data_IF_662237898309
#
_entry.id   IF_662237898309
#
_cell.length_a   1.000
_cell.length_b   1.000
_cell.length_c   1.000
_cell.angle_alpha   90.00
_cell.angle_beta   90.00
_cell.angle_gamma   90.00
#
_symmetry.space_group_name_H-M   'P 1'
#
loop_
_entity.id
_entity.type
_entity.pdbx_description
1 polymer ?
#
# COMPACT_ATOMS: atom_id res chain seq x y z
N UNK A 1 -25.88 -47.30 -1.09
CA UNK A 1 -24.89 -46.56 -1.45
C UNK A 1 -24.31 -46.14 -2.69
N UNK A 2 -24.66 -46.56 -3.50
CA UNK A 2 -24.22 -45.34 -5.24
C UNK A 2 -25.03 -44.01 -5.08
N UNK A 3 -26.18 -43.81 -4.54
CA UNK A 3 -27.02 -42.41 -4.05
C UNK A 3 -25.54 -41.51 -3.27
N UNK A 4 -25.19 -41.95 -2.25
CA UNK A 4 -24.41 -41.31 -1.31
C UNK A 4 -23.37 -40.97 -2.43
N UNK A 5 -22.68 -41.94 -3.11
CA UNK A 5 -21.11 -41.65 -4.31
C UNK A 5 -21.82 -40.66 -5.33
N UNK A 6 -22.82 -41.05 -5.43
CA UNK A 6 -23.35 -39.31 -6.52
C UNK A 6 -23.19 -38.40 -5.88
N UNK A 7 -23.99 -38.19 -4.80
CA UNK A 7 -23.96 -36.83 -4.32
C UNK A 7 -22.69 -36.74 -3.74
N UNK A 8 -21.47 -37.17 -2.99
CA UNK A 8 -19.95 -37.14 -3.07
C UNK A 8 -19.37 -36.36 -3.93
N UNK A 9 -19.89 -36.89 -4.98
CA UNK A 9 -18.71 -36.42 -6.55
C UNK A 9 -19.81 -34.45 -6.82
N UNK A 10 -20.82 -35.13 -6.65
CA UNK A 10 -21.58 -33.86 -7.20
C UNK A 10 -21.12 -32.26 -6.24
N UNK A 11 -20.90 -32.56 -4.67
CA UNK A 11 -19.97 -31.97 -3.95
C UNK A 11 -18.54 -31.44 -4.80
N UNK A 12 -17.87 -32.53 -4.40
CA UNK A 12 -16.47 -32.61 -5.55
C UNK A 12 -16.65 -31.51 -6.59
N UNK A 13 -16.99 -31.75 -7.61
CA UNK A 13 -17.31 -30.66 -8.75
C UNK A 13 -18.09 -29.02 -8.35
N UNK A 14 -18.82 -29.07 -7.56
CA UNK A 14 -18.86 -27.55 -6.72
C UNK A 14 -18.06 -27.15 -6.41
N UNK A 15 -16.97 -27.62 -5.43
CA UNK A 15 -15.74 -27.15 -4.75
C UNK A 15 -14.77 -26.83 -5.98
N UNK A 16 -14.93 -27.75 -6.61
CA UNK A 16 -13.70 -27.64 -8.09
C UNK A 16 -13.97 -26.46 -8.77
N UNK A 17 -15.16 -26.56 -9.40
CA UNK A 17 -15.70 -25.03 -10.30
C UNK A 17 -15.85 -23.97 -10.00
N UNK A 18 -15.73 -23.71 -8.25
CA UNK A 18 -15.46 -22.79 -7.42
C UNK A 18 -14.22 -22.17 -7.28
N UNK A 19 -13.14 -23.07 -6.90
CA UNK A 19 -11.75 -23.16 -6.62
C UNK A 19 -11.05 -22.86 -8.12
N UNK A 20 -11.43 -23.49 -9.28
CA UNK A 20 -10.97 -22.84 -10.80
C UNK A 20 -11.56 -21.38 -10.88
N UNK A 21 -12.83 -21.09 -10.46
CA UNK A 21 -12.78 -19.81 -10.71
C UNK A 21 -12.21 -18.84 -9.92
N UNK A 22 -12.17 -19.06 -8.95
CA UNK A 22 -11.56 -18.38 -7.55
C UNK A 22 -10.09 -18.65 -8.01
N UNK A 23 -9.27 -19.42 -8.80
CA UNK A 23 -7.55 -19.17 -9.09
C UNK A 23 -8.11 -18.39 -10.41
N UNK A 24 -8.88 -18.30 -11.41
CA UNK A 24 -8.78 -17.33 -12.80
C UNK A 24 -9.03 -16.35 -12.04
N UNK A 25 -9.61 -15.73 -11.35
CA UNK A 25 -10.39 -14.48 -10.98
C UNK A 25 -8.70 -13.89 -10.19
N UNK A 26 -8.21 -14.74 -9.38
CA UNK A 26 -6.97 -14.48 -8.77
C UNK A 26 -5.66 -14.21 -9.87
N UNK A 27 -5.51 -14.86 -10.96
CA UNK A 27 -5.07 -14.85 -11.74
C UNK A 27 -5.41 -13.88 -12.80
N UNK A 28 -6.26 -12.97 -13.01
CA UNK A 28 -6.61 -12.05 -13.77
C UNK A 28 -6.63 -10.80 -13.42
N UNK A 29 -6.22 -10.82 -11.72
CA UNK A 29 -6.44 -9.63 -10.74
C UNK A 29 -5.34 -8.92 -11.20
N UNK A 30 -5.62 -7.30 -11.03
CA UNK A 30 -4.40 -6.24 -11.67
C UNK A 30 -3.79 -6.42 -10.62
N UNK A 31 -2.00 -6.48 -10.56
CA UNK A 31 -1.08 -6.53 -9.90
C UNK A 31 -1.22 -5.22 -8.83
N UNK A 32 -1.87 -4.31 -8.89
CA UNK A 32 -1.99 -3.13 -8.46
C UNK A 32 -3.30 -3.09 -7.00
N UNK A 33 -4.02 -3.70 -7.86
CA UNK A 33 -5.32 -4.28 -7.17
C UNK A 33 -4.55 -5.11 -5.71
N UNK A 34 -3.98 -6.11 -6.12
CA UNK A 34 -3.17 -7.21 -5.21
C UNK A 34 -2.54 -6.63 -4.17
N UNK A 35 -1.88 -5.31 -4.25
CA UNK A 35 -1.10 -4.72 -3.72
C UNK A 35 -1.84 -3.87 -2.60
N UNK A 36 -2.97 -3.45 -3.24
CA UNK A 36 -4.05 -2.09 -2.26
C UNK A 36 -5.01 -3.48 -1.41
N UNK A 37 -5.36 -4.45 -1.50
CA UNK A 37 -5.74 -5.36 -1.01
C UNK A 37 -4.47 -5.82 0.27
N UNK A 38 -3.53 -6.15 0.48
CA UNK A 38 -2.39 -6.72 0.62
C UNK A 38 -2.40 -5.35 1.46
N UNK A 39 -2.43 -4.13 1.55
CA UNK A 39 -2.14 -3.08 2.58
C UNK A 39 -3.22 -2.58 3.46
N UNK A 40 -4.79 -2.72 2.35
CA UNK A 40 -6.29 -3.22 3.24
C UNK A 40 -6.51 -4.32 4.54
N UNK A 41 -5.50 -5.52 4.16
CA UNK A 41 -5.92 -6.66 5.34
C UNK A 41 -4.93 -5.60 6.25
N UNK A 42 -3.31 -5.47 5.88
CA UNK A 42 -2.45 -4.78 6.92
C UNK A 42 -3.40 -3.58 7.81
N UNK A 43 -3.97 -3.08 7.38
CA UNK A 43 -4.99 -1.88 8.02
C UNK A 43 -6.21 -2.37 9.04
N UNK A 44 -6.89 -3.44 8.92
CA UNK A 44 -7.79 -4.43 8.96
C UNK A 44 -7.19 -4.73 11.41
N UNK A 45 -6.00 -4.52 11.49
CA UNK A 45 -5.23 -4.37 12.51
C UNK A 45 -5.60 -3.37 13.42
N UNK A 46 -5.50 -2.05 12.75
CA UNK A 46 -5.83 -1.18 13.51
C UNK A 46 -7.27 -1.03 14.19
N UNK A 47 -6.91 -0.84 15.89
CA UNK A 47 -8.76 -0.65 16.62
C UNK A 47 -9.74 -0.46 15.72
N UNK A 48 -10.76 0.26 16.95
CA UNK A 48 -11.73 0.87 16.86
C UNK A 48 -12.15 2.06 16.24
N UNK A 49 -11.06 2.90 16.52
CA UNK A 49 -11.28 4.74 17.31
C UNK A 49 -10.78 4.82 15.67
N UNK A 50 -10.34 4.00 14.24
CA UNK A 50 -9.71 3.97 12.88
C UNK A 50 -11.11 3.88 12.17
N UNK A 51 -10.79 5.18 11.47
CA UNK A 51 -11.97 4.58 9.98
C UNK A 51 -11.45 4.77 8.85
N UNK A 52 -11.05 3.59 8.69
CA UNK A 52 -10.67 3.18 7.44
C UNK A 52 -11.78 3.21 6.29
N UNK A 53 -11.25 3.43 4.86
CA UNK A 53 -11.97 3.89 3.70
C UNK A 53 -10.98 3.34 2.97
N UNK A 54 -11.13 2.53 1.66
CA UNK A 54 -10.37 2.41 0.33
C UNK A 54 -10.86 2.82 -0.76
N UNK A 55 -10.13 2.76 -1.96
CA UNK A 55 -10.24 3.67 -2.94
C UNK A 55 -11.60 4.31 -3.46
N UNK A 56 -11.22 5.58 -2.75
CA UNK A 56 -11.62 6.89 -2.64
C UNK A 56 -11.91 7.62 -3.90
N UNK A 57 -12.63 7.83 -4.72
CA UNK A 57 -12.59 8.43 -5.84
C UNK A 57 -12.61 10.10 -5.51
N UNK A 58 -12.14 10.58 -6.19
CA UNK A 58 -13.04 12.05 -6.97
C UNK A 58 -12.55 12.59 -8.41
N UNK A 59 -13.76 12.81 -8.88
CA UNK A 59 -13.23 12.76 -10.63
C UNK A 59 -12.77 11.86 -11.62
N UNK A 60 -11.51 12.10 -12.03
CA UNK A 60 -10.76 10.61 -12.73
C UNK A 60 -9.87 10.09 -11.54
N UNK A 61 -9.49 10.79 -10.48
CA UNK A 61 -8.66 10.16 -9.61
C UNK A 61 -9.24 9.46 -8.41
N UNK A 62 -8.44 8.75 -7.92
CA UNK A 62 -8.52 7.33 -6.90
C UNK A 62 -7.40 7.73 -6.19
N UNK A 63 -7.70 7.65 -4.32
CA UNK A 63 -6.90 7.59 -3.27
C UNK A 63 -7.03 6.08 -2.93
N UNK A 64 -5.73 5.26 -3.15
CA UNK A 64 -6.25 3.83 -2.15
C UNK A 64 -6.61 3.66 -1.16
N UNK A 65 -5.82 4.34 0.10
CA UNK A 65 -6.81 4.50 1.69
C UNK A 65 -6.50 5.62 2.06
N UNK A 66 -7.50 5.76 2.97
CA UNK A 66 -7.32 6.93 3.51
C UNK A 66 -8.03 6.26 5.49
N UNK A 67 -6.73 6.65 5.66
CA UNK A 67 -7.39 6.27 7.38
C UNK A 67 -7.86 7.40 8.45
N UNK A 68 -8.67 7.79 9.04
CA UNK A 68 -9.01 8.83 9.94
C UNK A 68 -8.78 8.27 11.05
N UNK A 69 -8.37 9.28 12.18
CA UNK A 69 -8.53 9.21 13.79
C UNK A 69 -8.80 10.47 14.06
N UNK A 70 -10.63 10.69 14.36
CA UNK A 70 -11.18 11.87 14.78
C UNK A 70 -10.45 12.21 16.20
N UNK A 71 -10.33 11.43 17.57
CA UNK A 71 -9.51 12.07 18.22
C UNK A 71 -8.40 12.76 18.15
N UNK A 72 -7.47 12.23 17.29
CA UNK A 72 -6.07 13.02 17.53
C UNK A 72 -6.34 14.04 16.11
N UNK A 73 -7.22 14.24 15.39
CA UNK A 73 -7.51 15.23 14.33
C UNK A 73 -7.10 15.09 12.93
N UNK A 74 -6.46 13.65 12.71
CA UNK A 74 -5.44 13.07 12.02
C UNK A 74 -6.00 12.22 10.75
N UNK A 75 -5.57 12.47 9.34
CA UNK A 75 -5.77 11.91 8.38
C UNK A 75 -4.55 11.34 7.87
N UNK A 76 -4.40 9.86 7.12
CA UNK A 76 -3.39 9.53 6.84
C UNK A 76 -3.35 8.99 5.12
N UNK A 77 -2.93 9.74 4.02
CA UNK A 77 -3.74 9.08 2.74
C UNK A 77 -2.40 8.35 2.04
N UNK A 78 -2.89 6.94 2.10
CA UNK A 78 -1.70 5.73 1.79
C UNK A 78 -1.69 5.78 0.41
N UNK A 79 -0.50 5.68 -0.58
CA UNK A 79 -0.39 5.51 -1.62
C UNK A 79 -0.06 3.72 -1.58
N UNK A 80 -0.09 2.95 -2.26
CA UNK A 80 0.56 1.45 -2.61
C UNK A 80 0.55 1.58 -4.12
N UNK A 81 2.21 1.01 -4.01
CA UNK A 81 3.31 0.72 -5.10
C UNK A 81 3.44 -0.42 -5.29
N UNK A 82 3.20 -1.61 -6.21
CA UNK A 82 3.86 -2.56 -6.09
C UNK A 82 4.68 -2.80 -7.48
N UNK A 83 6.10 -2.10 -7.53
CA UNK A 83 6.66 -1.74 -8.60
C UNK A 83 7.73 -2.95 -8.43
N UNK A 84 8.28 -3.48 -8.97
CA UNK A 84 9.68 -4.40 -8.88
C UNK A 84 10.56 -3.86 -9.10
N UNK A 85 11.51 -4.20 -9.46
CA UNK A 85 13.50 -3.73 -10.12
C UNK A 85 13.67 -2.86 -8.83
N UNK A 86 15.03 -2.01 -9.16
CA UNK A 86 15.72 -1.30 -8.72
C UNK A 86 14.95 0.49 -8.97
N UNK A 87 14.59 1.12 -7.88
CA UNK A 87 13.66 1.74 -8.06
C UNK A 87 14.92 3.08 -7.67
N UNK A 88 15.03 4.40 -8.53
CA UNK A 88 15.83 5.53 -8.02
C UNK A 88 15.09 6.74 -8.12
N UNK A 89 15.31 7.40 -7.19
CA UNK A 89 14.75 8.75 -7.39
C UNK A 89 15.13 9.41 -6.08
N UNK A 90 14.46 10.95 -6.11
CA UNK A 90 14.24 11.76 -4.55
C UNK A 90 12.51 12.54 -4.39
N UNK A 91 12.55 12.76 -3.62
CA UNK A 91 11.28 13.35 -3.06
C UNK A 91 10.90 14.55 -3.78
N UNK A 92 11.99 15.44 -4.56
CA UNK A 92 12.10 16.68 -5.11
C UNK A 92 11.37 16.70 -6.42
N UNK A 93 12.11 15.44 -7.40
CA UNK A 93 11.94 14.57 -8.58
C UNK A 93 10.31 14.53 -8.73
N UNK A 94 9.89 14.81 -10.30
CA UNK A 94 8.73 14.60 -10.80
C UNK A 94 8.70 13.32 -11.20
N UNK A 95 9.77 13.08 -11.66
CA UNK A 95 9.58 11.06 -12.24
C UNK A 95 10.92 10.23 -11.11
N UNK A 96 10.48 9.07 -11.09
CA UNK A 96 11.47 8.41 -10.75
C UNK A 96 11.65 7.08 -11.56
N UNK A 97 12.90 6.99 -11.61
CA UNK A 97 13.62 5.45 -12.70
C UNK A 97 13.38 3.99 -11.67
N UNK A 98 12.54 3.27 -12.64
CA UNK A 98 12.81 1.75 -12.96
C UNK A 98 13.33 1.24 -13.57
N UNK A 99 14.68 0.01 -13.14
CA UNK A 99 14.80 -0.32 -13.71
C UNK A 99 15.04 -2.24 -13.35
N UNK A 100 14.54 -2.85 -14.50
CA UNK A 100 14.06 -4.26 -14.34
C UNK A 100 15.10 -5.10 -15.34
N UNK A 101 16.31 -5.40 -14.36
CA UNK A 101 17.28 -6.46 -14.94
C UNK A 101 18.08 -5.31 -16.75
N UNK A 102 18.01 -4.54 -16.58
CA UNK A 102 18.45 -3.38 -17.75
C UNK A 102 17.29 -2.64 -18.29
N UNK A 103 15.70 -2.97 -18.11
CA UNK A 103 14.74 -2.51 -18.41
C UNK A 103 14.69 -0.70 -18.10
N UNK A 104 14.78 0.04 -18.48
CA UNK A 104 14.37 1.43 -17.66
C UNK A 104 13.03 2.29 -17.98
N UNK A 105 12.86 2.04 -17.04
CA UNK A 105 11.53 3.41 -17.02
C UNK A 105 11.64 4.51 -16.35
N UNK A 106 10.62 5.22 -17.03
CA UNK A 106 10.43 7.15 -16.29
C UNK A 106 9.05 6.40 -15.43
N UNK A 107 9.01 6.60 -14.17
CA UNK A 107 7.26 6.83 -13.48
C UNK A 107 7.47 7.55 -12.82
N UNK A 108 6.12 8.70 -12.66
CA UNK A 108 5.41 9.40 -11.70
C UNK A 108 6.04 8.80 -10.33
N UNK A 109 6.62 10.51 -9.86
CA UNK A 109 6.85 9.82 -8.27
C UNK A 109 5.63 9.88 -7.54
N UNK A 110 5.53 8.62 -6.94
CA UNK A 110 4.34 8.56 -6.01
C UNK A 110 4.39 9.35 -4.48
N UNK A 111 5.30 9.54 -4.32
CA UNK A 111 5.55 11.07 -3.21
C UNK A 111 4.51 12.03 -3.86
N UNK A 112 4.54 12.75 -4.80
CA UNK A 112 4.13 13.91 -5.32
C UNK A 112 2.88 13.52 -5.98
N UNK A 113 2.44 12.17 -6.42
CA UNK A 113 1.25 12.17 -6.91
C UNK A 113 0.47 11.95 -4.72
N UNK A 114 0.80 11.33 -4.20
CA UNK A 114 -0.03 11.15 -3.16
C UNK A 114 -0.09 12.77 -2.41
N UNK A 115 0.84 13.46 -2.49
CA UNK A 115 1.32 14.70 -1.86
C UNK A 115 -0.39 15.79 -2.76
N UNK A 116 -0.44 15.44 -3.73
CA UNK A 116 -2.18 15.58 -4.62
C UNK A 116 -2.85 15.45 -3.85
N UNK A 117 -3.23 13.97 -3.53
CA UNK A 117 -4.22 13.58 -3.10
C UNK A 117 -4.55 14.24 -1.75
N UNK A 118 -3.42 14.15 -0.69
CA UNK A 118 -3.44 14.78 0.59
C UNK A 118 -4.18 16.40 0.60
N UNK A 119 -3.60 17.06 -0.44
CA UNK A 119 -4.12 18.47 -0.65
C UNK A 119 -5.36 18.38 -0.84
N UNK A 120 -6.28 17.09 -1.72
CA UNK A 120 -7.53 17.30 -1.73
C UNK A 120 -8.26 17.15 -0.40
N UNK A 121 -8.20 16.03 0.23
CA UNK A 121 -8.50 15.46 1.72
C UNK A 121 -8.46 16.52 2.40
N UNK A 122 -7.09 17.46 2.43
CA UNK A 122 -7.00 18.92 2.98
C UNK A 122 -8.44 19.74 2.86
N UNK A 123 -9.06 19.71 1.75
CA UNK A 123 -9.82 20.98 1.57
C UNK A 123 -10.85 20.02 2.28
N UNK A 124 -11.38 18.89 2.48
CA UNK A 124 -12.48 18.18 3.52
C UNK A 124 -11.92 18.51 4.58
N UNK A 125 -10.99 18.11 4.86
CA UNK A 125 -10.70 18.06 6.57
C UNK A 125 -9.60 19.25 6.70
N UNK A 126 -9.84 20.09 6.70
CA UNK A 126 -9.37 21.64 7.04
C UNK A 126 -8.32 21.80 8.26
N UNK A 127 -9.66 21.21 9.19
CA UNK A 127 -8.59 21.35 10.74
C UNK A 127 -7.77 20.09 11.36
N UNK A 128 -7.64 19.04 10.63
CA UNK A 128 -6.82 18.03 10.65
C UNK A 128 -5.19 18.00 9.79
N UNK A 129 -4.53 17.15 11.03
CA UNK A 129 -3.09 17.01 10.45
C UNK A 129 -2.99 15.85 9.35
N UNK A 130 -2.68 16.04 7.91
CA UNK A 130 -2.78 15.13 6.79
C UNK A 130 -1.21 14.79 6.82
N UNK A 131 -1.14 13.39 6.85
CA UNK A 131 0.06 12.45 6.59
C UNK A 131 0.34 11.68 5.55
N UNK A 132 1.00 12.09 4.68
CA UNK A 132 1.10 11.78 3.42
C UNK A 132 2.35 10.23 3.57
N UNK A 133 1.86 9.04 3.34
CA UNK A 133 2.27 7.73 3.50
C UNK A 133 2.13 6.87 1.75
N UNK A 134 3.54 6.79 1.54
CA UNK A 134 3.45 5.94 0.26
C UNK A 134 4.10 4.09 0.85
N UNK A 135 3.71 3.24 0.55
CA UNK A 135 3.61 1.53 1.12
C UNK A 135 3.85 1.03 -0.45
N UNK A 136 5.23 -0.08 -0.28
CA UNK A 136 6.06 -0.19 -1.09
C UNK A 136 5.95 -1.69 -1.26
N UNK A 137 4.98 -2.65 -1.79
CA UNK A 137 5.05 -3.90 -1.85
C UNK A 137 5.79 -4.63 -2.33
N UNK A 138 6.48 -5.74 -1.80
CA UNK A 138 7.23 -7.27 -2.55
C UNK A 138 8.54 -5.95 -3.09
N UNK A 139 8.77 -4.58 -2.57
CA UNK A 139 10.08 -4.48 -3.21
C UNK A 139 10.81 -3.63 -2.18
N UNK A 140 12.37 -3.37 -1.39
CA UNK A 140 12.74 -3.14 -0.86
C UNK A 140 14.19 -2.22 -1.48
N UNK A 141 13.95 -2.48 -2.54
CA UNK A 141 14.71 -1.81 -3.46
C UNK A 141 14.61 -0.60 -4.00
N UNK A 142 13.98 0.53 -3.32
CA UNK A 142 13.50 1.84 -3.24
C UNK A 142 14.03 2.49 -2.36
N UNK A 143 13.78 4.43 -2.51
CA UNK A 143 14.42 5.62 -2.38
C UNK A 143 14.37 5.19 -0.68
N UNK A 144 14.92 5.79 -0.16
CA UNK A 144 14.71 6.03 1.53
C UNK A 144 14.23 7.09 1.88
N UNK A 145 12.80 7.57 1.93
CA UNK A 145 12.23 8.37 2.57
C UNK A 145 11.59 8.56 3.40
N UNK A 146 11.04 9.81 4.62
CA UNK A 146 9.98 9.91 5.39
C UNK A 146 9.09 9.75 5.26
N UNK A 147 8.24 10.14 4.17
CA UNK A 147 7.10 9.57 3.53
C UNK A 147 7.30 8.02 2.79
N UNK A 148 7.94 7.16 2.99
CA UNK A 148 7.96 5.73 2.51
C UNK A 148 7.71 5.16 3.87
N UNK A 149 6.98 4.29 4.23
CA UNK A 149 6.92 3.44 5.19
C UNK A 149 6.82 1.60 4.85
N UNK A 150 7.61 0.69 5.72
CA UNK A 150 7.87 -0.09 5.51
C UNK A 150 6.20 -1.06 5.63
N UNK A 151 5.43 -1.87 5.35
CA UNK A 151 4.02 -2.39 5.77
C UNK A 151 4.33 -2.70 7.19
N UNK A 152 5.19 -3.62 7.03
CA UNK A 152 5.58 -4.40 8.34
C UNK A 152 5.43 -3.04 9.56
N UNK A 153 5.70 -2.18 9.34
CA UNK A 153 5.98 -0.72 10.28
C UNK A 153 4.53 0.05 10.20
N UNK A 154 3.45 -0.42 9.18
CA UNK A 154 2.27 0.22 8.72
C UNK A 154 1.53 1.25 9.94
N UNK A 155 1.33 0.03 10.80
CA UNK A 155 -0.02 0.03 11.66
C UNK A 155 0.82 1.02 12.76
N UNK A 156 2.22 0.64 13.35
CA UNK A 156 2.68 1.29 14.33
C UNK A 156 3.18 2.63 14.49
N UNK A 157 3.56 3.12 12.86
CA UNK A 157 3.21 4.51 12.63
C UNK A 157 2.17 4.72 12.85
N UNK A 158 1.16 4.87 12.25
CA UNK A 158 -0.21 5.03 12.33
C UNK A 158 -0.38 5.24 14.06
N UNK A 159 -0.20 4.32 14.65
CA UNK A 159 -0.63 4.58 16.70
C UNK A 159 0.32 5.44 16.24
N UNK A 160 1.30 5.87 16.50
CA UNK A 160 2.47 6.05 16.91
C UNK A 160 2.92 7.95 16.60
N UNK A 161 2.11 8.06 15.54
CA UNK A 161 2.48 9.18 14.95
C UNK A 161 2.37 10.46 15.83
N UNK A 162 1.35 10.50 16.80
CA UNK A 162 1.16 11.80 17.78
C UNK A 162 2.10 11.68 19.31
N UNK A 163 2.92 10.68 19.29
CA UNK A 163 4.16 10.46 20.58
C UNK A 163 5.61 10.61 20.20
N UNK A 164 5.72 10.93 18.56
CA UNK A 164 6.75 10.51 18.19
C UNK A 164 7.73 11.87 17.32
N UNK A 165 7.19 13.22 17.53
CA UNK A 165 7.35 14.25 16.71
C UNK A 165 8.54 14.90 17.20
N UNK A 166 9.23 14.88 18.73
CA UNK A 166 10.57 14.52 19.26
C UNK A 166 11.44 13.75 19.08
N UNK A 167 11.53 12.23 18.64
CA UNK A 167 12.32 11.20 18.24
C UNK A 167 12.45 10.23 17.08
N UNK A 168 12.09 10.81 15.73
CA UNK A 168 12.26 10.46 14.66
C UNK A 168 13.27 11.38 14.54
N UNK A 169 14.28 11.00 14.78
CA UNK A 169 15.71 10.82 14.15
C UNK A 169 16.13 9.64 13.73
N UNK A 170 15.53 9.05 12.73
CA UNK A 170 15.43 7.58 11.93
C UNK A 170 16.99 7.31 12.08
N UNK A 171 17.03 6.31 12.77
CA UNK A 171 18.61 5.86 13.25
C UNK A 171 18.83 4.72 11.40
N UNK A 172 20.07 5.49 11.05
CA UNK A 172 20.82 5.12 9.93
C UNK A 172 21.23 3.91 10.03
N UNK A 173 20.64 2.83 10.19
CA UNK A 173 20.89 1.71 10.18
C UNK A 173 21.88 1.30 9.05
N UNK A 174 23.40 1.90 9.04
CA UNK A 174 24.32 1.60 7.76
C UNK A 174 24.62 -0.10 7.75
N UNK A 175 24.07 -0.14 6.41
CA UNK A 175 24.17 -0.96 5.73
C UNK A 175 25.73 -1.17 4.67
N UNK A 176 26.52 -1.98 5.45
CA UNK A 176 27.35 -2.34 4.36
C UNK A 176 27.38 -2.16 2.84
N UNK A 177 27.92 -1.44 2.32
CA UNK A 177 27.89 -1.55 0.53
C UNK A 177 28.58 -3.14 0.20
N UNK A 178 27.45 -3.52 0.27
CA UNK A 178 28.06 -5.14 -0.55
C UNK A 178 28.21 -4.42 -2.00
N UNK A 179 29.58 -4.37 -2.94
CA UNK A 179 29.58 -4.13 -3.88
C UNK A 179 29.09 -5.30 -4.62
N UNK A 180 28.71 -4.90 -5.79
CA UNK A 180 28.54 -5.89 -7.11
C UNK A 180 29.60 -6.11 -7.58
N UNK A 181 29.60 -7.46 -7.87
CA UNK A 181 30.80 -8.04 -8.71
C UNK A 181 30.49 -7.91 -10.57
#
# INVERSE_FOLDING_TARGET
MEKYILILLIICYIIYSKYDKYKNYMANKPIGDIGENIVANKLMELDDNYIVNHNVHYGKSQIDHIVVCPTRKSVFVIETKNWRGIITGTYNENKWIQNKNGDIKYLDNPIKQNQYHCSQVKKVYPSYNIYNIVVFINNRNVPRSKYIIDINHLVDYINNISINTKYYNVPIYKMNPTTPR
#
